data_IF_637184716260
#
_entry.id   IF_637184716260
#
_cell.length_a   1.000
_cell.length_b   1.000
_cell.length_c   1.000
_cell.angle_alpha   90.00
_cell.angle_beta   90.00
_cell.angle_gamma   90.00
#
_symmetry.space_group_name_H-M   'P 1'
#
loop_
_entity.id
_entity.type
_entity.pdbx_description
1 polymer ?
#
# COMPACT_ATOMS: atom_id res chain seq x y z
N UNK A 1 -3.32 -2.75 -17.00
CA UNK A 1 -4.13 -1.60 -17.26
C UNK A 1 -3.88 -0.67 -17.99
N UNK A 2 -4.90 0.02 -18.82
CA UNK A 2 -4.47 1.38 -19.40
C UNK A 2 -3.85 2.67 -18.70
N UNK A 3 -3.25 2.86 -19.56
CA UNK A 3 -2.56 4.52 -18.93
C UNK A 3 -3.90 5.40 -18.38
N UNK A 4 -4.98 5.27 -18.85
CA UNK A 4 -6.68 6.33 -18.88
C UNK A 4 -6.67 5.74 -17.67
N UNK A 5 -6.83 4.82 -17.29
CA UNK A 5 -7.44 4.06 -16.00
C UNK A 5 -6.88 4.18 -14.51
N UNK A 6 -5.30 4.15 -14.53
CA UNK A 6 -4.16 4.37 -13.63
C UNK A 6 -4.16 5.79 -13.66
N UNK A 7 -4.30 6.94 -14.59
CA UNK A 7 -4.48 8.35 -14.02
C UNK A 7 -5.65 8.12 -13.22
N UNK A 8 -6.95 7.67 -13.42
CA UNK A 8 -8.21 7.89 -12.97
C UNK A 8 -8.00 7.14 -12.00
N UNK A 9 -7.25 6.42 -11.43
CA UNK A 9 -7.03 5.69 -10.08
C UNK A 9 -6.40 6.78 -9.08
N UNK A 10 -4.92 7.17 -9.49
CA UNK A 10 -3.86 8.06 -8.97
C UNK A 10 -4.75 8.86 -8.71
N UNK A 11 -5.70 10.15 -8.99
CA UNK A 11 -6.57 11.08 -9.06
C UNK A 11 -7.56 10.63 -8.18
N UNK A 12 -8.32 9.97 -8.18
CA UNK A 12 -9.10 8.96 -6.79
C UNK A 12 -8.39 8.84 -5.38
N UNK A 13 -7.18 8.39 -5.54
CA UNK A 13 -6.32 7.74 -4.28
C UNK A 13 -5.69 9.40 -3.57
N UNK A 14 -5.45 10.02 -4.47
CA UNK A 14 -4.81 11.39 -4.33
C UNK A 14 -5.75 12.46 -3.11
N UNK A 15 -7.39 12.35 -3.99
CA UNK A 15 -9.01 12.51 -3.15
C UNK A 15 -9.27 12.22 -1.93
N UNK A 16 -8.63 11.10 -1.52
CA UNK A 16 -8.84 10.65 -0.24
C UNK A 16 -7.86 10.54 0.36
N UNK A 17 -6.48 11.08 -0.14
CA UNK A 17 -5.15 11.06 0.89
C UNK A 17 -5.49 12.80 1.35
N UNK A 18 -6.32 13.66 0.36
CA UNK A 18 -5.77 14.77 1.16
C UNK A 18 -7.09 15.03 2.15
N UNK A 19 -7.81 14.34 2.16
CA UNK A 19 -8.76 14.26 3.50
C UNK A 19 -7.83 13.43 4.49
N UNK A 20 -6.91 13.00 4.67
CA UNK A 20 -6.43 12.39 5.70
C UNK A 20 -5.36 13.00 6.39
N UNK A 21 -4.87 12.58 7.85
CA UNK A 21 -3.28 13.31 8.03
C UNK A 21 -2.78 12.46 7.57
N UNK A 22 -1.69 13.50 7.55
CA UNK A 22 -0.27 12.85 6.83
C UNK A 22 0.63 13.69 7.04
N UNK A 23 1.82 12.61 7.50
CA UNK A 23 3.05 13.13 8.29
C UNK A 23 4.18 14.03 7.38
N UNK A 24 5.52 13.67 7.17
CA UNK A 24 6.43 14.40 6.27
C UNK A 24 6.09 13.84 4.87
N UNK A 25 6.00 12.43 5.09
CA UNK A 25 5.29 11.56 3.82
C UNK A 25 4.32 10.45 4.01
N UNK A 26 4.32 9.93 4.97
CA UNK A 26 3.29 8.62 4.86
C UNK A 26 1.65 9.17 5.74
N UNK A 27 1.03 9.03 5.58
CA UNK A 27 -0.18 8.71 6.49
C UNK A 27 0.13 8.42 8.10
N UNK A 28 -0.14 9.19 8.81
CA UNK A 28 0.33 8.92 10.09
C UNK A 28 -0.45 7.98 10.83
N UNK A 29 -1.80 7.63 10.83
CA UNK A 29 -2.90 6.60 11.24
C UNK A 29 -3.99 6.36 10.22
N UNK A 30 -3.83 4.89 9.33
CA UNK A 30 -4.61 4.96 8.34
C UNK A 30 -5.95 4.30 8.89
N UNK A 31 -5.51 3.62 10.03
CA UNK A 31 -6.89 3.19 10.66
C UNK A 31 -7.84 4.23 11.03
N UNK A 32 -7.07 5.10 11.97
CA UNK A 32 -7.97 6.35 12.01
C UNK A 32 -9.04 7.14 11.07
N UNK A 33 -7.86 7.21 10.08
CA UNK A 33 -8.65 7.69 9.14
C UNK A 33 -9.36 7.10 8.57
N UNK A 34 -9.47 5.57 8.10
CA UNK A 34 -10.70 4.71 7.90
C UNK A 34 -11.84 5.05 8.19
N UNK A 35 -11.80 5.26 9.97
CA UNK A 35 -13.25 5.66 10.55
C UNK A 35 -13.68 7.44 9.90
N UNK A 36 -12.75 7.87 10.21
CA UNK A 36 -12.94 9.50 9.76
C UNK A 36 -13.52 9.49 8.43
N UNK A 37 -13.30 8.67 7.44
CA UNK A 37 -14.14 8.77 6.06
C UNK A 37 -15.19 8.27 6.01
N UNK A 38 -15.73 7.40 7.53
CA UNK A 38 -17.16 7.22 7.34
C UNK A 38 -17.26 5.60 7.09
N UNK A 39 -16.45 5.06 7.36
CA UNK A 39 -16.27 3.46 7.80
C UNK A 39 -16.08 2.81 8.72
N UNK A 40 -16.76 1.61 8.78
CA UNK A 40 -16.73 1.45 10.29
C UNK A 40 -15.75 -0.15 10.06
N UNK A 41 -14.24 0.56 10.68
CA UNK A 41 -13.43 -0.68 10.52
C UNK A 41 -13.24 -1.74 11.82
N UNK A 42 -13.41 -3.25 11.34
CA UNK A 42 -12.91 -3.99 12.02
C UNK A 42 -11.54 -5.12 12.31
N UNK A 43 -10.88 -4.87 13.32
CA UNK A 43 -9.55 -5.52 13.47
C UNK A 43 -9.69 -6.53 14.38
N UNK A 44 -9.37 -7.97 13.81
CA UNK A 44 -9.43 -9.05 14.40
C UNK A 44 -8.43 -10.63 13.93
N UNK A 45 -7.75 -10.78 14.53
CA UNK A 45 -6.93 -12.03 14.67
C UNK A 45 -7.24 -13.19 14.66
N UNK A 46 -7.53 -13.03 12.57
CA UNK A 46 -8.09 -14.69 12.18
C UNK A 46 -7.28 -15.66 12.04
N UNK A 47 -5.61 -15.78 12.17
CA UNK A 47 -4.38 -16.74 12.07
C UNK A 47 -3.72 -16.25 10.64
N UNK A 48 -2.96 -16.93 10.87
CA UNK A 48 -1.74 -17.00 9.27
C UNK A 48 -2.59 -16.83 8.21
N UNK A 49 -3.31 -18.11 8.51
CA UNK A 49 -3.69 -19.02 6.77
C UNK A 49 -5.14 -18.59 6.60
N UNK A 50 -5.89 -17.43 7.11
CA UNK A 50 -6.49 -16.82 6.93
C UNK A 50 -6.45 -15.52 6.05
N UNK A 51 -8.12 -14.86 5.28
CA UNK A 51 -8.04 -14.19 4.66
C UNK A 51 -7.18 -12.64 5.67
N UNK A 52 -6.92 -11.82 4.25
CA UNK A 52 -6.06 -11.06 4.76
C UNK A 52 -7.07 -9.58 5.12
N UNK A 53 -8.11 -9.51 4.40
CA UNK A 53 -9.07 -8.37 4.70
C UNK A 53 -10.71 -8.75 3.97
N UNK A 54 -11.29 -7.68 3.90
CA UNK A 54 -12.60 -7.75 3.00
C UNK A 54 -13.61 -6.88 3.59
N UNK A 55 -14.24 -6.08 2.57
CA UNK A 55 -15.32 -4.88 2.44
C UNK A 55 -16.49 -5.83 2.11
N UNK A 56 -17.28 -5.16 3.16
CA UNK A 56 -18.99 -5.09 3.07
C UNK A 56 -19.72 -4.14 2.86
N UNK A 57 -21.04 -4.01 2.22
CA UNK A 57 -21.81 -3.05 2.46
C UNK A 57 -23.22 -3.55 3.39
N UNK A 58 -23.63 -3.15 4.15
CA UNK A 58 -24.86 -3.42 4.79
C UNK A 58 -25.81 -2.27 5.02
N UNK A 59 -26.95 -2.42 4.29
CA UNK A 59 -27.50 -1.31 4.56
C UNK A 59 -26.66 0.02 3.60
N UNK A 60 -26.55 1.07 3.88
CA UNK A 60 -25.92 2.32 4.33
C UNK A 60 -24.40 2.17 4.77
N UNK A 61 -24.31 1.13 5.70
CA UNK A 61 -23.03 1.15 6.09
C UNK A 61 -21.78 0.10 5.42
N UNK A 62 -20.32 0.66 5.16
CA UNK A 62 -19.38 0.45 4.88
C UNK A 62 -18.73 -0.61 6.19
N UNK A 63 -18.50 -2.04 6.38
CA UNK A 63 -17.51 -2.71 7.12
C UNK A 63 -16.33 -2.68 6.24
N UNK A 64 -15.16 -2.62 6.81
CA UNK A 64 -14.11 -2.96 6.32
C UNK A 64 -13.22 -3.86 7.31
N UNK A 65 -12.70 -4.90 7.09
CA UNK A 65 -12.32 -6.06 8.31
C UNK A 65 -11.13 -5.93 7.72
N UNK A 66 -10.01 -6.35 9.08
CA UNK A 66 -8.92 -6.61 8.72
C UNK A 66 -7.79 -7.51 9.42
N UNK A 67 -6.89 -8.67 9.07
CA UNK A 67 -6.79 -9.26 9.75
C UNK A 67 -5.20 -8.66 10.40
N UNK A 68 -5.50 -8.96 12.01
CA UNK A 68 -4.55 -8.27 12.65
C UNK A 68 -3.16 -9.27 12.77
N UNK A 69 -3.36 -10.78 12.58
CA UNK A 69 -2.28 -11.66 12.44
C UNK A 69 -1.16 -11.23 11.99
N UNK A 70 -1.44 -10.51 10.79
CA UNK A 70 -0.42 -10.15 9.73
C UNK A 70 0.21 -9.51 10.18
N UNK A 71 1.75 -8.82 9.46
CA UNK A 71 2.34 -7.50 9.99
C UNK A 71 1.96 -6.67 9.66
N UNK A 72 1.89 -5.43 10.45
CA UNK A 72 1.29 -4.21 11.09
C UNK A 72 1.34 -3.33 9.54
N UNK A 73 2.57 -3.35 8.69
CA UNK A 73 2.60 -2.57 6.97
C UNK A 73 1.44 -3.84 6.26
N UNK A 74 1.81 -4.60 6.82
CA UNK A 74 0.76 -5.69 5.82
C UNK A 74 -0.57 -5.43 5.61
N UNK A 75 -1.22 -5.21 7.18
CA UNK A 75 -2.22 -4.86 7.51
C UNK A 75 -2.97 -3.35 6.72
N UNK A 76 -2.09 -2.60 6.89
CA UNK A 76 -1.84 -0.79 6.63
C UNK A 76 -2.03 -1.34 5.27
N UNK A 77 -1.78 -1.95 4.12
CA UNK A 77 -1.96 -2.22 2.81
C UNK A 77 -2.99 -3.02 2.53
N UNK A 78 -3.26 -4.20 3.31
CA UNK A 78 -4.83 -4.71 3.04
C UNK A 78 -6.12 -3.56 3.36
N UNK A 79 -5.66 -2.21 4.74
CA UNK A 79 -6.62 -1.64 4.67
C UNK A 79 -6.72 -0.58 3.72
N UNK A 80 -5.77 -0.26 2.97
CA UNK A 80 -5.93 0.50 2.16
C UNK A 80 -5.97 -0.07 0.22
N UNK A 81 -5.94 -0.86 -0.06
CA UNK A 81 -6.78 -2.08 -0.89
C UNK A 81 -8.25 -2.22 -0.79
N UNK A 82 -8.13 -2.55 0.59
CA UNK A 82 -10.24 -2.67 0.67
C UNK A 82 -10.73 -1.18 0.31
N UNK A 83 -10.46 -0.16 0.70
CA UNK A 83 -10.29 1.42 0.52
C UNK A 83 -10.67 1.63 -0.73
N UNK A 84 -9.73 1.00 -1.30
CA UNK A 84 -9.72 0.77 -2.90
C UNK A 84 -10.94 0.19 -3.40
N UNK A 85 -11.57 -1.22 -3.25
CA UNK A 85 -12.34 -1.44 -4.10
C UNK A 85 -13.76 -0.77 -3.54
N UNK A 86 -14.21 0.11 -2.04
CA UNK A 86 -14.95 0.60 -2.06
C UNK A 86 -15.01 1.97 -2.78
N UNK A 87 -13.98 2.70 -2.88
CA UNK A 87 -13.63 3.91 -3.77
C UNK A 87 -13.77 3.46 -5.68
N UNK A 88 -13.09 2.73 -5.91
CA UNK A 88 -13.23 2.22 -7.48
C UNK A 88 -14.50 1.32 -7.57
N UNK A 89 -14.94 0.12 -6.76
CA UNK A 89 -15.85 -0.65 -7.63
C UNK A 89 -17.14 -0.85 -6.66
N UNK A 90 -17.37 -0.06 -5.19
CA UNK A 90 -18.62 -0.41 -4.64
C UNK A 90 -19.69 0.43 -4.87
N UNK A 91 -20.86 -0.08 -6.07
CA UNK A 91 -21.85 0.63 -6.38
C UNK A 91 -22.78 0.85 -5.54
N UNK A 92 -23.54 2.01 -4.95
CA UNK A 92 -24.41 1.69 -3.75
C UNK A 92 -25.77 0.42 -4.26
N UNK A 93 -25.90 -0.03 -5.56
CA UNK A 93 -27.21 -1.09 -5.88
C UNK A 93 -26.42 -2.87 -5.78
N UNK A 94 -25.22 -2.70 -5.11
CA UNK A 94 -24.93 -3.90 -5.58
C UNK A 94 -23.89 -4.20 -4.27
N UNK A 95 -24.29 -5.42 -3.59
CA UNK A 95 -23.39 -5.67 -2.38
C UNK A 95 -22.22 -6.04 -2.95
N UNK A 96 -21.14 -5.65 -2.67
CA UNK A 96 -19.79 -6.31 -3.12
C UNK A 96 -18.98 -7.31 -1.80
N UNK A 97 -19.32 -8.64 -2.26
CA UNK A 97 -18.86 -9.47 -1.15
C UNK A 97 -17.05 -10.04 -1.65
N UNK A 98 -16.25 -9.56 -1.48
CA UNK A 98 -14.69 -9.93 -2.28
C UNK A 98 -14.50 -10.89 -1.59
N UNK A 99 -14.79 -12.30 -1.80
CA UNK A 99 -15.07 -13.89 -1.87
C UNK A 99 -12.67 -14.51 -1.94
N UNK A 100 -12.57 -13.58 -2.49
CA UNK A 100 -11.10 -13.78 -3.15
C UNK A 100 -9.84 -12.98 -2.52
N UNK A 101 -9.68 -12.76 -1.05
CA UNK A 101 -8.24 -11.80 -0.99
C UNK A 101 -7.35 -12.56 -1.48
N UNK A 102 -6.90 -12.12 -2.47
CA UNK A 102 -5.19 -12.63 -2.78
C UNK A 102 -4.79 -10.94 -2.70
N UNK A 103 -3.79 -10.47 -2.16
CA UNK A 103 -3.05 -9.41 -1.92
C UNK A 103 -1.77 -10.08 -2.65
N UNK A 104 -1.79 -11.47 -3.17
CA UNK A 104 -0.30 -11.96 -3.44
C UNK A 104 -0.42 -11.38 -5.15
N UNK A 105 0.34 -10.83 -5.41
CA UNK A 105 0.19 -10.17 -7.08
C UNK A 105 0.51 -10.79 -8.57
N UNK A 106 -0.60 -12.05 -8.23
CA UNK A 106 -1.00 -12.57 -9.18
C UNK A 106 -2.89 -12.88 -9.80
N UNK A 107 -3.46 -11.82 -9.11
CA UNK A 107 -4.51 -11.88 -9.59
C UNK A 107 -4.69 -11.71 -10.91
N UNK A 108 -5.75 -12.18 -11.87
CA UNK A 108 -6.05 -11.71 -13.06
C UNK A 108 -7.12 -10.84 -12.93
N UNK A 109 -7.51 -10.91 -12.00
CA UNK A 109 -8.98 -9.61 -11.86
C UNK A 109 -8.45 -8.44 -11.91
N UNK A 110 -9.32 -7.78 -12.52
CA UNK A 110 -8.80 -6.32 -13.10
C UNK A 110 -9.15 -5.09 -11.70
N UNK A 111 -10.37 -5.96 -11.16
CA UNK A 111 -10.37 -5.02 -10.15
C UNK A 111 -9.39 -5.33 -8.65
N UNK A 112 -8.75 -6.78 -8.41
CA UNK A 112 -8.21 -6.50 -7.64
C UNK A 112 -6.81 -5.60 -8.08
N UNK A 113 -5.88 -5.95 -9.29
CA UNK A 113 -5.27 -5.07 -9.97
C UNK A 113 -5.23 -3.34 -10.01
N UNK A 114 -6.52 -3.28 -10.03
CA UNK A 114 -6.77 -1.77 -9.78
C UNK A 114 -6.74 -1.26 -7.69
N UNK A 115 -7.22 -2.26 -7.10
CA UNK A 115 -7.36 -2.00 -6.06
C UNK A 115 -5.99 -1.91 -5.24
N UNK A 116 -4.91 -2.62 -5.40
CA UNK A 116 -3.53 -3.12 -5.33
C UNK A 116 -2.62 -1.34 -6.16
N UNK A 117 -2.97 -1.17 -7.29
CA UNK A 117 -2.67 0.08 -7.68
C UNK A 117 -3.21 1.08 -7.10
N UNK A 118 -4.64 1.36 -6.35
CA UNK A 118 -5.41 2.19 -5.79
C UNK A 118 -4.12 1.99 -4.16
N UNK A 119 -4.14 1.15 -3.47
CA UNK A 119 -3.45 1.17 -2.50
C UNK A 119 -2.05 1.70 -1.99
N UNK A 120 -1.06 1.17 -3.38
CA UNK A 120 0.31 2.05 -3.71
C UNK A 120 0.37 3.40 -3.88
N UNK A 121 -0.80 4.11 -4.76
CA UNK A 121 -0.89 5.13 -5.05
C UNK A 121 -1.50 6.09 -3.41
N UNK A 122 -2.48 5.70 -3.01
CA UNK A 122 -2.72 6.14 -1.22
C UNK A 122 -1.51 6.38 -1.00
N UNK A 123 -0.96 4.74 -0.43
CA UNK A 123 0.53 5.34 0.89
C UNK A 123 1.62 6.11 0.38
N UNK A 124 1.96 5.39 -1.25
CA UNK A 124 3.25 6.13 -1.71
C UNK A 124 2.83 6.73 -2.81
N UNK A 125 2.53 7.96 -3.08
CA UNK A 125 2.29 8.75 -4.15
C UNK A 125 3.44 9.04 -4.70
N UNK A 126 3.21 9.29 -6.01
CA UNK A 126 4.58 9.35 -7.11
C UNK A 126 5.45 10.50 -6.24
N UNK A 127 4.75 11.86 -6.39
CA UNK A 127 4.93 13.25 -5.75
C UNK A 127 5.99 12.96 -4.52
N UNK A 128 5.26 12.23 -3.32
CA UNK A 128 6.11 11.96 -1.96
C UNK A 128 7.07 11.40 -2.43
N UNK A 129 7.12 10.36 -3.09
CA UNK A 129 8.39 9.60 -3.69
C UNK A 129 9.39 10.06 -4.06
N UNK A 130 9.18 10.79 -5.19
CA UNK A 130 10.31 12.18 -5.72
C UNK A 130 11.04 12.92 -4.61
N UNK A 131 9.82 13.46 -3.96
CA UNK A 131 10.37 14.71 -2.83
C UNK A 131 11.59 13.66 -2.11
N UNK A 132 10.79 12.52 -1.58
CA UNK A 132 11.91 11.70 -0.48
C UNK A 132 12.89 11.35 -1.18
N UNK A 133 13.18 10.79 -2.22
CA UNK A 133 14.76 10.71 -3.08
C UNK A 133 15.46 11.63 -3.60
N UNK A 134 14.35 12.98 -3.32
CA UNK A 134 15.34 14.16 -3.71
C UNK A 134 16.28 14.71 -2.83
N UNK A 135 15.70 14.72 -1.45
CA UNK A 135 16.13 15.68 -0.26
C UNK A 135 16.06 14.44 0.83
N UNK A 136 15.70 13.60 0.97
CA UNK A 136 16.11 12.46 2.20
C UNK A 136 17.19 11.44 1.73
N UNK A 137 17.51 11.37 0.61
CA UNK A 137 18.88 10.69 -0.01
C UNK A 137 20.07 11.24 -0.72
N UNK A 138 21.15 11.28 0.04
CA UNK A 138 22.50 11.57 0.06
C UNK A 138 22.67 11.42 -1.80
N UNK A 139 23.17 11.61 -2.48
CA UNK A 139 23.63 11.87 -4.02
C UNK A 139 22.69 10.94 -5.00
N UNK A 140 21.77 10.60 -4.54
CA UNK A 140 20.44 10.36 -5.52
C UNK A 140 20.07 10.99 -6.85
N UNK A 141 20.35 11.08 -8.09
CA UNK A 141 20.19 9.75 -8.58
C UNK A 141 21.30 8.81 -8.78
N UNK A 142 22.89 9.71 -8.53
CA UNK A 142 24.34 9.64 -8.57
C UNK A 142 24.70 8.47 -8.25
N UNK A 143 23.88 7.45 -7.01
CA UNK A 143 24.54 6.58 -6.81
C UNK A 143 22.97 5.44 -6.97
N UNK A 144 23.60 4.27 -6.77
CA UNK A 144 22.28 3.16 -7.06
C UNK A 144 21.71 3.38 -4.99
N UNK A 145 20.61 2.68 -4.95
CA UNK A 145 19.88 2.76 -3.89
C UNK A 145 20.59 1.62 -3.12
N UNK A 146 20.56 1.63 -1.71
CA UNK A 146 20.76 0.55 -0.64
C UNK A 146 19.45 -0.33 -0.32
N UNK A 147 19.66 -1.15 0.41
CA UNK A 147 18.23 -2.12 1.41
C UNK A 147 18.25 -0.72 2.21
N UNK A 148 18.86 -0.23 2.88
CA UNK A 148 19.06 0.66 4.18
C UNK A 148 18.07 1.83 3.52
N UNK A 149 18.87 2.75 2.46
CA UNK A 149 17.55 3.70 1.65
C UNK A 149 16.18 3.18 1.23
N UNK A 150 16.16 1.73 1.19
CA UNK A 150 14.40 1.17 1.04
C UNK A 150 14.52 1.10 2.70
N UNK A 151 14.82 0.74 3.97
CA UNK A 151 14.46 0.78 4.94
C UNK A 151 13.75 2.00 5.30
N UNK A 152 14.69 3.24 5.11
CA UNK A 152 14.07 4.47 5.44
C UNK A 152 12.86 4.78 4.65
N UNK A 153 12.43 4.71 3.35
CA UNK A 153 11.06 4.91 2.87
C UNK A 153 10.56 4.13 3.35
N UNK A 154 10.21 2.81 3.54
CA UNK A 154 9.63 1.93 4.57
C UNK A 154 9.36 2.65 5.84
N UNK A 155 9.99 3.20 6.60
CA UNK A 155 9.72 3.78 7.60
C UNK A 155 8.99 4.94 7.78
N UNK A 156 8.44 6.09 6.41
CA UNK A 156 8.99 7.47 6.32
C UNK A 156 7.30 6.81 5.45
N UNK A 157 6.98 6.33 4.94
CA UNK A 157 5.87 6.12 4.41
C UNK A 157 5.10 4.81 5.10
N UNK A 158 5.24 4.23 5.80
CA UNK A 158 4.79 2.88 6.84
C UNK A 158 4.21 1.72 5.86
N UNK A 159 5.12 1.25 5.13
CA UNK A 159 5.26 0.52 3.72
C UNK A 159 5.72 -1.01 4.06
N UNK A 160 6.03 -2.11 3.85
CA UNK A 160 6.66 -2.80 3.60
C UNK A 160 7.95 -2.58 2.53
N UNK A 161 8.44 -3.30 3.00
CA UNK A 161 10.06 -3.39 2.12
C UNK A 161 9.91 -3.92 0.73
N UNK A 162 8.67 -4.68 0.57
CA UNK A 162 8.52 -5.48 -1.12
C UNK A 162 7.49 -4.65 -1.92
N UNK A 163 6.44 -3.54 -0.98
CA UNK A 163 5.65 -2.44 -1.39
C UNK A 163 6.62 -1.57 -1.59
N UNK A 164 7.85 -0.82 -0.91
CA UNK A 164 8.44 -0.21 -1.24
C UNK A 164 9.13 0.29 -2.77
N UNK A 165 9.63 -1.63 -2.78
CA UNK A 165 10.56 -1.68 -3.98
C UNK A 165 9.46 -1.89 -5.59
N UNK A 166 8.75 -3.00 -5.39
CA UNK A 166 7.51 -2.79 -6.53
C UNK A 166 6.73 -1.71 -6.89
N UNK A 167 6.72 -0.13 -5.57
CA UNK A 167 6.42 0.89 -5.98
C UNK A 167 7.47 2.01 -6.74
N UNK A 168 8.76 1.52 -6.83
CA UNK A 168 9.70 2.60 -7.23
C UNK A 168 10.23 1.50 -8.20
N UNK A 169 9.79 1.11 -8.74
CA UNK A 169 9.93 -0.12 -9.99
C UNK A 169 8.71 0.58 -10.62
N UNK A 170 7.46 0.54 -10.31
CA UNK A 170 6.46 0.52 -11.04
C UNK A 170 6.39 2.22 -11.56
N UNK A 171 7.40 3.47 -10.48
CA UNK A 171 7.49 4.25 -10.88
C UNK A 171 8.93 4.92 -11.82
N UNK A 172 9.45 3.64 -12.17
CA UNK A 172 10.70 4.07 -13.02
C UNK A 172 11.95 4.77 -12.39
N UNK A 173 11.91 4.54 -11.02
CA UNK A 173 12.98 4.85 -10.28
C UNK A 173 14.26 3.91 -9.99
N UNK A 174 13.95 2.58 -9.95
CA UNK A 174 14.68 1.61 -10.37
C UNK A 174 14.42 0.84 -11.60
N UNK A 175 15.39 -0.09 -11.90
CA UNK A 175 14.45 -1.29 -13.24
C UNK A 175 15.00 -2.30 -12.69
N UNK A 176 14.14 -3.78 -12.97
CA UNK A 176 14.36 -4.91 -12.86
C UNK A 176 15.58 -5.56 -12.06
N UNK A 177 16.74 -5.03 -12.46
CA UNK A 177 17.81 -5.68 -12.38
C UNK A 177 17.92 -5.30 -11.12
N UNK A 178 18.00 -3.68 -10.31
CA UNK A 178 18.44 -3.26 -9.34
C UNK A 178 17.43 -3.47 -8.30
N UNK A 179 15.85 -4.08 -8.43
CA UNK A 179 14.82 -4.52 -8.03
C UNK A 179 15.39 -5.92 -7.47
N UNK A 180 15.85 -6.75 -7.98
CA UNK A 180 16.11 -8.25 -7.71
C UNK A 180 17.74 -8.03 -6.43
N UNK A 181 18.70 -6.81 -7.15
CA UNK A 181 19.96 -7.00 -6.53
C UNK A 181 19.55 -6.22 -5.07
N UNK A 182 18.41 -5.41 -4.73
CA UNK A 182 18.13 -4.82 -3.59
C UNK A 182 17.16 -5.98 -2.98
N UNK A 183 16.07 -6.45 -3.52
CA UNK A 183 15.79 -7.97 -2.64
C UNK A 183 16.65 -8.88 -2.02
N UNK A 184 17.70 -9.19 -3.05
CA UNK A 184 18.81 -10.23 -2.27
C UNK A 184 19.55 -9.36 -1.17
N UNK A 185 19.98 -8.13 -1.16
CA UNK A 185 20.52 -7.47 -0.04
C UNK A 185 19.87 -7.13 0.99
N UNK A 186 18.26 -7.10 1.31
CA UNK A 186 17.09 -7.63 1.94
C UNK A 186 17.59 -8.88 2.93
N UNK A 187 17.91 -9.50 2.20
CA UNK A 187 18.44 -11.00 2.81
C UNK A 187 19.61 -11.81 3.78
N UNK A 188 20.36 -10.11 3.26
CA UNK A 188 21.83 -10.61 4.57
C UNK A 188 21.69 -10.20 5.66
N UNK A 189 22.25 -10.71 6.69
CA UNK A 189 22.29 -10.85 7.98
C UNK A 189 21.74 -9.31 8.51
N UNK A 190 23.06 -8.52 7.99
CA UNK A 190 22.70 -7.06 8.78
C UNK A 190 21.53 -6.20 8.42
N UNK A 191 20.62 -6.19 7.26
CA UNK A 191 19.20 -5.36 6.89
C UNK A 191 18.50 -6.46 7.88
N UNK A 192 18.31 -7.70 7.14
CA UNK A 192 17.23 -8.77 8.46
C UNK A 192 16.54 -8.26 9.22
N UNK A 193 17.76 -7.88 9.99
CA UNK A 193 17.79 -7.32 11.91
C UNK A 193 17.22 -6.39 11.68
N UNK A 194 17.60 -5.27 10.97
CA UNK A 194 16.85 -3.93 10.79
C UNK A 194 15.63 -4.29 10.64
N UNK A 195 15.54 -4.47 9.44
CA UNK A 195 13.80 -4.68 9.23
C UNK A 195 13.00 -5.26 10.03
N UNK A 196 13.23 -6.11 11.63
CA UNK A 196 12.37 -7.18 12.09
C UNK A 196 12.00 -6.20 13.35
N UNK A 197 12.93 -4.63 13.37
CA UNK A 197 12.59 -4.01 14.70
C UNK A 197 11.43 -2.58 13.72
N UNK A 198 11.06 -2.86 13.42
CA UNK A 198 9.83 -1.94 12.49
C UNK A 198 8.74 -2.51 12.19
#
# INVERSE_FOLDING_TARGET
MRELRKKQIRIKANSVREKCKVGRYGIIDLFKECERLGYNLIRYPLGDNADLGFVLMKENDIIIFTNTSSRLSREIFTLAHEIGHVILHMNKEEPFIDDNVTISGGSTDEKEQEANYFAACLLMPEADVERFLDFELDEFPKRNLSAMDIARIMSEFNVSFDMALNRLENLEKIDAEEHLRLDNEKNQRRVGNLLRSV
#
